data_IF_431943639735
#
_entry.id   IF_431943639735
#
_cell.length_a   1.000
_cell.length_b   1.000
_cell.length_c   1.000
_cell.angle_alpha   90.00
_cell.angle_beta   90.00
_cell.angle_gamma   90.00
#
_symmetry.space_group_name_H-M   'P 1'
#
loop_
_entity.id
_entity.type
_entity.pdbx_description
1 polymer ?
#
# COMPACT_ATOMS: atom_id res chain seq x y z
N UNK A 1 5.03 6.01 -3.39
CA UNK A 1 5.77 7.22 -3.77
C UNK A 1 7.32 7.07 -3.82
N UNK A 2 7.97 7.21 -4.71
CA UNK A 2 9.51 6.65 -5.01
C UNK A 2 10.35 8.02 -5.09
N UNK A 3 10.90 8.34 -4.43
CA UNK A 3 11.68 9.10 -4.29
C UNK A 3 13.01 9.12 -5.34
N UNK A 4 13.45 9.95 -6.51
CA UNK A 4 14.66 9.91 -7.32
C UNK A 4 15.57 11.01 -6.74
N UNK A 5 16.71 10.76 -7.34
CA UNK A 5 17.72 12.10 -7.22
C UNK A 5 18.66 12.21 -8.68
N UNK A 6 18.16 12.96 -9.35
CA UNK A 6 19.39 13.14 -10.42
C UNK A 6 21.10 13.01 -9.71
N UNK A 7 21.63 11.94 -11.30
CA UNK A 7 23.09 12.52 -10.78
C UNK A 7 23.56 13.35 -11.36
N UNK A 8 22.64 13.32 -12.68
CA UNK A 8 22.92 14.66 -13.95
C UNK A 8 21.99 15.42 -14.24
N UNK A 9 22.29 16.54 -15.10
CA UNK A 9 21.44 17.18 -15.46
C UNK A 9 20.27 16.40 -16.48
N UNK A 10 18.81 16.48 -16.31
CA UNK A 10 18.35 15.84 -17.62
C UNK A 10 17.35 16.78 -18.00
N UNK A 11 17.02 16.86 -19.25
CA UNK A 11 16.08 17.57 -19.68
C UNK A 11 15.53 16.37 -20.51
N UNK A 12 13.92 16.57 -20.59
CA UNK A 12 12.56 15.28 -21.01
C UNK A 12 12.40 16.07 -22.20
N UNK A 13 13.12 16.08 -23.25
CA UNK A 13 12.28 16.62 -24.80
C UNK A 13 10.65 16.26 -25.23
N UNK A 14 10.18 15.60 -24.21
CA UNK A 14 8.89 14.95 -24.91
C UNK A 14 7.77 15.98 -24.30
N UNK A 15 8.33 16.21 -22.29
CA UNK A 15 7.68 17.17 -21.76
C UNK A 15 8.19 18.53 -21.65
N UNK A 16 9.55 18.64 -21.79
CA UNK A 16 9.98 19.77 -21.82
C UNK A 16 10.59 20.32 -20.44
N UNK A 17 10.49 19.05 -19.28
CA UNK A 17 10.80 19.35 -18.44
C UNK A 17 12.67 19.12 -17.97
N UNK A 18 13.02 20.27 -17.39
CA UNK A 18 14.48 19.69 -16.98
C UNK A 18 14.35 19.93 -15.17
N UNK A 19 15.73 18.82 -14.81
CA UNK A 19 15.56 18.89 -13.62
C UNK A 19 17.24 18.64 -13.00
N UNK A 20 17.40 19.40 -12.49
CA UNK A 20 19.42 20.10 -11.89
C UNK A 20 19.66 18.29 -11.43
N UNK A 21 20.62 18.02 -11.63
CA UNK A 21 21.38 17.18 -10.31
C UNK A 21 21.48 17.29 -9.08
N UNK A 22 20.59 16.64 -8.66
CA UNK A 22 20.98 16.63 -7.22
C UNK A 22 18.70 16.47 -6.67
N UNK A 23 18.01 17.03 -7.44
CA UNK A 23 16.82 17.33 -7.46
C UNK A 23 15.66 16.30 -6.87
N UNK A 24 15.40 16.78 -5.94
CA UNK A 24 14.16 15.51 -6.04
C UNK A 24 13.26 15.48 -6.72
N UNK A 25 12.71 14.13 -7.13
CA UNK A 25 12.12 13.96 -8.29
C UNK A 25 11.31 12.37 -7.60
N UNK A 26 9.69 12.81 -7.55
CA UNK A 26 9.02 12.36 -6.83
C UNK A 26 7.98 11.99 -8.23
N UNK A 27 7.91 10.36 -7.69
CA UNK A 27 7.03 9.27 -8.61
C UNK A 27 5.77 8.91 -8.41
N UNK A 28 4.68 9.75 -8.85
CA UNK A 28 3.38 9.73 -8.92
C UNK A 28 2.62 8.04 -9.07
N UNK A 29 2.74 6.89 -8.63
CA UNK A 29 2.30 5.45 -9.69
C UNK A 29 0.55 5.88 -9.34
N UNK A 30 0.06 6.33 -8.27
CA UNK A 30 -1.33 6.48 -8.37
C UNK A 30 -1.50 7.59 -9.61
N UNK A 31 -0.89 8.45 -10.00
CA UNK A 31 -1.44 9.27 -10.63
C UNK A 31 -0.91 8.68 -12.32
N UNK A 32 -0.17 7.86 -12.32
CA UNK A 32 0.53 6.99 -13.57
C UNK A 32 -0.91 5.75 -14.29
N UNK A 33 -0.94 5.34 -12.66
CA UNK A 33 -2.20 4.51 -13.04
C UNK A 33 -3.81 4.49 -14.12
N UNK A 34 -3.99 6.39 -13.60
CA UNK A 34 -5.09 6.61 -13.75
C UNK A 34 -5.17 7.75 -14.79
N UNK A 35 -3.54 7.69 -15.56
CA UNK A 35 -3.75 8.48 -17.33
C UNK A 35 -4.86 8.24 -17.64
N UNK A 36 -5.41 9.04 -17.95
CA UNK A 36 -6.36 9.07 -18.79
C UNK A 36 -6.23 8.73 -20.53
N UNK A 37 -4.81 9.13 -21.13
CA UNK A 37 -3.91 8.83 -22.14
C UNK A 37 -3.81 7.13 -22.18
N UNK A 38 -3.59 6.32 -21.05
CA UNK A 38 -3.56 5.14 -21.54
C UNK A 38 -4.74 4.63 -20.82
N UNK A 39 -5.30 4.45 -19.85
CA UNK A 39 -6.32 3.90 -19.01
C UNK A 39 -7.84 4.69 -19.85
N UNK A 40 -8.88 4.22 -20.31
CA UNK A 40 -9.98 4.93 -20.54
C UNK A 40 -11.20 4.33 -19.82
N UNK A 41 -11.58 6.04 -18.50
CA UNK A 41 -12.47 5.40 -17.61
C UNK A 41 -11.61 5.23 -16.52
N UNK A 42 -10.66 5.77 -15.90
CA UNK A 42 -9.78 5.01 -15.12
C UNK A 42 -9.88 4.95 -14.20
N UNK A 43 -11.43 5.94 -13.37
CA UNK A 43 -11.66 5.59 -11.99
C UNK A 43 -12.48 4.82 -12.11
N UNK A 44 -13.32 3.88 -12.86
CA UNK A 44 -13.68 2.69 -13.24
C UNK A 44 -13.06 1.85 -13.12
N UNK A 45 -13.37 0.62 -11.59
CA UNK A 45 -12.72 -0.62 -11.68
C UNK A 45 -13.55 -1.55 -12.80
N UNK A 46 -12.36 -2.14 -14.00
CA UNK A 46 -12.70 -3.04 -14.60
C UNK A 46 -11.46 -3.97 -14.54
N UNK A 47 -11.84 -5.16 -14.38
CA UNK A 47 -10.81 -5.89 -14.59
C UNK A 47 -10.24 -6.73 -15.86
N UNK A 48 -11.29 -6.60 -17.15
CA UNK A 48 -11.52 -6.83 -18.54
C UNK A 48 -10.60 -6.22 -18.85
N UNK A 49 -10.18 -4.55 -18.77
CA UNK A 49 -9.56 -3.46 -19.20
C UNK A 49 -8.07 -4.26 -20.23
N UNK A 50 -8.45 -4.11 -21.48
CA UNK A 50 -7.06 -3.85 -22.36
C UNK A 50 -5.93 -3.67 -21.55
N UNK A 51 -5.74 -2.45 -20.83
CA UNK A 51 -4.29 -1.89 -20.18
C UNK A 51 -4.24 -2.41 -19.15
N UNK A 52 -4.85 -2.96 -18.91
CA UNK A 52 -4.42 -3.90 -17.50
C UNK A 52 -3.23 -4.39 -16.93
N UNK A 53 -2.23 -4.73 -17.99
CA UNK A 53 -0.87 -5.09 -17.74
C UNK A 53 0.34 -4.21 -17.41
N UNK A 54 -0.21 -2.50 -17.96
CA UNK A 54 0.19 -1.41 -18.46
C UNK A 54 0.17 -1.05 -17.04
N UNK A 55 -0.10 -1.16 -15.79
CA UNK A 55 0.03 -0.16 -14.45
C UNK A 55 1.54 -0.30 -14.17
N UNK A 56 1.68 1.04 -13.02
CA UNK A 56 2.88 1.04 -12.60
C UNK A 56 2.85 0.61 -10.78
N UNK A 57 2.51 -0.06 -10.56
CA UNK A 57 1.68 -0.04 -9.29
C UNK A 57 2.88 -0.79 -8.69
N UNK A 58 3.84 -1.77 -9.00
CA UNK A 58 4.86 -2.63 -8.84
C UNK A 58 6.16 -1.99 -9.56
N UNK A 59 5.99 -0.74 -9.81
CA UNK A 59 7.02 0.20 -10.44
C UNK A 59 7.71 -0.09 -11.68
N UNK A 60 9.16 0.43 -12.22
CA UNK A 60 9.53 -0.04 -13.46
C UNK A 60 11.14 -0.13 -13.42
N UNK A 61 11.69 -0.19 -14.15
CA UNK A 61 13.06 -0.18 -14.44
C UNK A 61 13.91 -1.48 -13.55
N UNK A 62 15.00 -0.53 -12.67
CA UNK A 62 16.24 -1.71 -12.54
C UNK A 62 15.44 -2.03 -10.72
N UNK A 63 14.62 -0.79 -10.65
CA UNK A 63 13.90 -1.13 -9.04
C UNK A 63 12.34 -1.81 -9.29
N UNK A 64 12.07 -2.63 -10.23
CA UNK A 64 10.70 -3.31 -10.31
C UNK A 64 10.52 -4.11 -9.10
N UNK A 65 9.76 -4.56 -8.42
CA UNK A 65 9.08 -5.00 -7.54
C UNK A 65 9.62 -6.46 -7.63
N UNK A 66 10.71 -6.89 -7.04
CA UNK A 66 11.51 -8.44 -7.08
C UNK A 66 9.99 -9.17 -6.71
N UNK A 67 9.13 -8.49 -5.65
CA UNK A 67 8.29 -9.52 -5.23
C UNK A 67 7.11 -8.95 -5.74
N UNK A 68 7.17 -8.85 -7.16
CA UNK A 68 5.79 -8.61 -7.99
C UNK A 68 5.17 -10.07 -8.58
N UNK A 69 6.24 -10.93 -8.39
CA UNK A 69 5.37 -12.10 -8.94
C UNK A 69 4.74 -13.09 -7.71
N UNK A 70 5.36 -12.76 -6.31
CA UNK A 70 4.77 -13.96 -5.59
C UNK A 70 3.57 -12.79 -5.00
N UNK A 71 3.51 -11.54 -5.03
CA UNK A 71 2.57 -10.58 -4.64
C UNK A 71 1.14 -10.88 -5.52
N UNK A 72 1.53 -11.21 -7.14
CA UNK A 72 0.43 -11.53 -7.73
C UNK A 72 -0.34 -12.93 -7.53
N UNK A 73 0.67 -13.85 -6.90
CA UNK A 73 0.04 -15.21 -6.61
C UNK A 73 -0.65 -15.27 -5.04
N UNK A 74 0.01 -14.32 -4.34
CA UNK A 74 -0.77 -14.40 -3.07
C UNK A 74 -2.21 -13.73 -3.16
N UNK A 75 -1.94 -12.32 -3.98
CA UNK A 75 -3.61 -11.84 -3.87
C UNK A 75 -4.07 -13.05 -4.77
N UNK A 76 -4.24 -14.05 -5.39
CA UNK A 76 -4.91 -14.62 -6.43
C UNK A 76 -5.35 -16.17 -5.34
N UNK A 77 -4.74 -16.32 -4.55
CA UNK A 77 -4.59 -17.64 -3.76
C UNK A 77 -5.97 -16.77 -2.38
N UNK A 78 -5.09 -15.75 -1.80
CA UNK A 78 -6.53 -14.98 -0.73
C UNK A 78 -7.50 -14.65 -1.42
N UNK A 79 -7.97 -14.22 -2.52
CA UNK A 79 -9.11 -13.33 -2.92
C UNK A 79 -10.30 -14.86 -3.40
N UNK A 80 -9.24 -15.70 -4.26
CA UNK A 80 -9.96 -17.33 -4.29
C UNK A 80 -10.81 -17.93 -3.05
N UNK A 81 -9.51 -18.26 -2.40
CA UNK A 81 -10.11 -18.94 -1.05
C UNK A 81 -10.90 -17.90 -0.19
N UNK A 82 -10.80 -16.85 -0.06
CA UNK A 82 -11.60 -15.89 0.66
C UNK A 82 -13.01 -16.07 0.09
N UNK A 83 -13.23 -15.50 -1.14
CA UNK A 83 -14.90 -15.94 -1.70
C UNK A 83 -15.18 -16.95 -1.60
N UNK A 84 -14.02 -18.12 -2.23
CA UNK A 84 -14.69 -19.53 -1.83
C UNK A 84 -15.22 -20.04 -0.86
N UNK A 85 -14.96 -19.41 0.17
CA UNK A 85 -14.93 -19.78 1.90
C UNK A 85 -16.17 -19.38 1.98
N UNK A 86 -15.97 -17.78 1.89
CA UNK A 86 -17.15 -17.29 2.82
C UNK A 86 -17.72 -16.38 1.02
N UNK A 87 -18.75 -17.24 0.43
CA UNK A 87 -19.33 -16.67 -0.71
C UNK A 87 -20.24 -15.39 -0.37
N UNK A 88 -21.38 -15.25 1.01
CA UNK A 88 -21.97 -14.31 1.02
C UNK A 88 -20.86 -13.04 1.89
N UNK A 89 -19.94 -12.91 1.96
CA UNK A 89 -19.72 -11.94 2.58
C UNK A 89 -19.47 -10.29 2.56
N UNK A 90 -20.33 -9.48 3.26
CA UNK A 90 -20.33 -8.43 3.46
C UNK A 90 -19.79 -7.48 4.00
N UNK A 91 -19.59 -6.44 3.48
CA UNK A 91 -19.27 -4.99 4.76
C UNK A 91 -20.53 -4.73 6.25
N UNK A 92 -19.94 -4.88 6.94
CA UNK A 92 -20.02 -4.45 8.15
C UNK A 92 -20.58 -2.79 8.65
N UNK A 93 -20.14 -1.90 7.83
CA UNK A 93 -20.08 -0.66 8.01
C UNK A 93 -20.49 -0.64 6.66
N UNK A 94 -20.82 1.25 6.71
CA UNK A 94 -21.10 1.51 5.09
C UNK A 94 -19.61 2.19 4.73
N UNK A 95 -18.80 1.58 3.52
CA UNK A 95 -17.74 2.19 2.76
C UNK A 95 -17.30 3.15 3.06
N UNK A 96 -18.31 4.65 3.30
CA UNK A 96 -17.73 5.97 3.65
C UNK A 96 -17.06 5.94 5.09
N UNK A 97 -17.24 4.68 5.95
CA UNK A 97 -16.93 4.55 7.69
C UNK A 97 -15.70 4.27 7.76
N UNK A 98 -15.31 3.13 6.48
CA UNK A 98 -14.19 2.99 6.59
C UNK A 98 -13.10 3.46 6.84
N UNK A 99 -12.03 3.31 8.08
CA UNK A 99 -10.93 4.60 8.28
C UNK A 99 -9.51 4.32 7.53
N UNK A 100 -8.99 5.30 6.66
CA UNK A 100 -8.09 5.61 6.01
C UNK A 100 -6.95 4.50 6.96
N UNK A 101 -5.93 4.58 6.42
CA UNK A 101 -4.41 3.76 6.96
C UNK A 101 -4.03 5.59 7.30
N UNK A 102 -3.14 5.99 8.37
CA UNK A 102 -2.51 7.11 8.01
C UNK A 102 -1.01 7.10 7.75
N UNK A 103 -1.06 6.87 6.31
CA UNK A 103 0.30 6.85 5.66
C UNK A 103 0.40 7.20 4.41
N UNK A 104 1.46 7.58 4.53
CA UNK A 104 1.87 8.47 2.76
C UNK A 104 2.72 7.71 2.14
N UNK A 105 2.96 6.20 2.49
CA UNK A 105 3.33 5.04 1.38
C UNK A 105 2.37 4.22 1.42
N UNK A 106 1.50 3.80 1.61
CA UNK A 106 0.58 2.46 1.19
C UNK A 106 -0.56 3.19 1.48
N UNK A 107 -1.69 2.80 0.75
CA UNK A 107 -3.45 2.87 0.65
C UNK A 107 -3.44 1.99 0.90
N UNK A 108 -4.51 2.22 1.91
CA UNK A 108 -5.59 0.91 2.70
C UNK A 108 -6.86 1.85 3.68
N UNK A 109 -7.08 0.56 4.55
CA UNK A 109 -8.08 0.50 6.02
C UNK A 109 -7.44 0.39 7.30
N UNK A 110 -7.65 0.96 8.33
CA UNK A 110 -6.75 0.38 9.36
C UNK A 110 -7.65 -0.94 9.69
N UNK A 111 -9.17 -0.77 9.24
CA UNK A 111 -9.91 -2.06 8.92
C UNK A 111 -11.03 -2.05 8.56
N UNK A 112 -11.49 -3.07 8.22
CA UNK A 112 -12.49 -3.45 7.15
C UNK A 112 -13.50 -4.75 7.79
N UNK A 113 -14.37 -4.01 8.69
CA UNK A 113 -15.23 -5.03 9.28
C UNK A 113 -16.46 -5.43 8.15
N UNK A 114 -16.74 -7.20 8.35
CA UNK A 114 -17.15 -7.49 7.49
C UNK A 114 -18.47 -8.90 8.12
N UNK A 115 -19.22 -9.40 7.73
CA UNK A 115 -20.01 -10.20 7.86
C UNK A 115 -19.92 -11.51 7.53
N UNK A 116 -19.65 -12.55 7.83
CA UNK A 116 -19.26 -13.85 6.94
C UNK A 116 -20.28 -14.33 6.54
N UNK A 117 -21.27 -14.41 6.39
CA UNK A 117 -22.56 -15.31 6.58
C UNK A 117 -23.70 -14.40 5.48
N UNK A 118 -23.29 -13.42 5.33
CA UNK A 118 -24.46 -12.26 4.57
C UNK A 118 -25.75 -11.61 5.51
N UNK A 119 -26.24 -10.78 5.73
CA UNK A 119 -27.43 -9.99 5.91
C UNK A 119 -26.79 -8.50 6.75
N UNK A 120 -27.84 -8.03 6.88
CA UNK A 120 -27.54 -6.48 6.57
C UNK A 120 -26.85 -5.79 7.69
N UNK A 121 -25.77 -4.66 7.27
CA UNK A 121 -25.63 -3.25 7.90
C UNK A 121 -27.44 -2.56 7.85
N UNK A 122 -27.68 -2.96 9.43
CA UNK A 122 -28.56 -1.74 10.12
C UNK A 122 -27.61 -1.90 11.57
N UNK A 123 -27.78 -0.55 11.76
CA UNK A 123 -27.11 -0.04 12.97
C UNK A 123 -27.69 -0.90 14.55
N UNK A 124 -26.96 -1.78 15.12
CA UNK A 124 -27.79 -3.14 16.29
C UNK A 124 -26.79 -3.52 16.99
N UNK A 125 -26.02 -2.99 17.94
CA UNK A 125 -25.17 -3.53 18.83
C UNK A 125 -24.24 -4.19 18.25
N UNK A 126 -23.21 -4.95 19.59
CA UNK A 126 -22.07 -5.71 19.24
C UNK A 126 -21.59 -6.70 18.94
N UNK A 127 -22.35 -7.48 17.80
CA UNK A 127 -21.91 -8.45 17.24
C UNK A 127 -20.87 -8.55 15.89
N UNK A 128 -19.77 -7.66 16.12
CA UNK A 128 -18.82 -7.24 14.81
C UNK A 128 -17.36 -8.43 15.25
N UNK A 129 -16.87 -9.56 14.55
CA UNK A 129 -15.61 -9.88 14.87
C UNK A 129 -15.05 -9.27 14.36
N UNK A 130 -14.68 -8.08 15.06
CA UNK A 130 -13.22 -7.58 14.96
C UNK A 130 -11.53 -8.32 14.77
N UNK A 131 -11.69 -8.59 13.46
CA UNK A 131 -10.13 -9.16 13.25
C UNK A 131 -8.94 -8.10 14.11
N UNK A 132 -8.26 -8.41 14.86
CA UNK A 132 -7.28 -7.55 15.87
C UNK A 132 -6.21 -7.76 14.98
N UNK A 133 -4.91 -7.13 14.06
CA UNK A 133 -4.41 -7.30 13.61
C UNK A 133 -3.25 -6.62 14.82
N UNK A 134 -2.47 -7.52 15.87
CA UNK A 134 -1.68 -7.02 16.55
C UNK A 134 -0.14 -6.82 15.77
N UNK A 135 0.36 -5.83 15.89
CA UNK A 135 1.80 -5.92 15.88
C UNK A 135 2.76 -6.55 16.39
N UNK A 136 3.80 -6.85 15.97
CA UNK A 136 4.94 -7.03 17.19
C UNK A 136 5.01 -6.48 17.25
N UNK A 137 5.89 -6.36 19.20
CA UNK A 137 6.39 -6.25 20.05
C UNK A 137 7.42 -5.28 19.68
N UNK A 138 7.33 -3.79 19.62
CA UNK A 138 8.62 -2.99 19.56
C UNK A 138 9.77 -3.66 20.25
N UNK A 139 11.10 -3.58 19.48
CA UNK A 139 12.36 -4.04 19.99
C UNK A 139 12.74 -3.24 21.62
N UNK A 140 12.78 -4.00 22.42
CA UNK A 140 13.20 -3.20 23.88
C UNK A 140 14.02 -2.41 23.45
N UNK A 141 14.25 -0.93 23.68
CA UNK A 141 14.77 0.32 24.16
C UNK A 141 15.72 0.32 24.86
N UNK A 142 15.53 -0.66 25.77
CA UNK A 142 16.46 -0.20 27.09
C UNK A 142 17.43 0.10 26.63
N UNK A 143 18.49 1.15 27.14
CA UNK A 143 19.90 1.28 26.58
C UNK A 143 20.75 0.61 27.23
N UNK A 144 22.04 0.00 27.36
CA UNK A 144 22.83 -1.19 27.83
C UNK A 144 23.34 0.15 28.79
N UNK A 145 23.15 -0.39 30.13
CA UNK A 145 23.60 -0.23 31.45
C UNK A 145 25.66 0.46 31.51
N UNK A 146 25.74 1.68 31.51
CA UNK A 146 26.72 2.19 31.15
C UNK A 146 27.74 1.44 32.03
N UNK A 147 28.72 1.09 31.88
CA UNK A 147 29.73 0.65 32.38
C UNK A 147 30.83 1.58 33.33
N UNK A 148 30.21 2.04 34.29
CA UNK A 148 30.94 2.73 35.27
C UNK A 148 32.79 2.60 35.11
N UNK A 149 33.73 2.70 34.37
CA UNK A 149 34.71 2.87 34.56
C UNK A 149 35.58 3.45 35.73
N UNK A 150 35.82 2.86 36.96
CA UNK A 150 36.97 3.07 38.00
C UNK A 150 37.92 3.49 37.17
N UNK A 151 38.20 5.08 37.51
CA UNK A 151 39.37 5.14 37.47
C UNK A 151 40.36 5.31 38.38
N UNK A 152 41.20 4.15 38.57
CA UNK A 152 41.86 4.22 39.61
C UNK A 152 42.75 5.49 39.92
N UNK A 153 42.80 5.99 41.30
CA UNK A 153 43.88 7.65 41.61
C UNK A 153 45.16 6.64 41.98
N UNK A 154 46.75 7.08 40.84
CA UNK A 154 47.90 6.98 41.44
C UNK A 154 48.82 7.33 40.57
#
# INVERSE_FOLDING_TARGET
MLPRFPTVDIHDAETGLTFDAGDLVVINYAAANRDARVHTDPDRFDVTRPTRKNHQSFGVGAHYCLGAGLARLEARIALESLFGRYPRLTLATAAEDLRPLASFISNGHQQIPVHIDGAPARPTGPDHLTVQVTPPAAPDRTPPRGHTAETPAA
#
